data_IF_102923851735
#
_entry.id   IF_102923851735
#
_cell.length_a   1.000
_cell.length_b   1.000
_cell.length_c   1.000
_cell.angle_alpha   90.00
_cell.angle_beta   90.00
_cell.angle_gamma   90.00
#
_symmetry.space_group_name_H-M   'P 1'
#
loop_
_entity.id
_entity.type
_entity.pdbx_description
1 polymer ?
#
# COMPACT_ATOMS: atom_id res chain seq x y z
N UNK A 1 -12.50 10.98 -14.44
CA UNK A 1 -13.82 11.44 -13.59
C UNK A 1 -14.81 10.68 -14.00
N UNK A 2 -15.61 10.27 -15.23
CA UNK A 2 -16.40 9.52 -15.29
C UNK A 2 -16.56 8.44 -14.81
N UNK A 3 -15.46 7.56 -15.10
CA UNK A 3 -15.51 5.63 -13.94
C UNK A 3 -15.82 6.01 -12.56
N UNK A 4 -15.09 7.64 -11.83
CA UNK A 4 -15.43 7.67 -10.36
C UNK A 4 -16.57 8.03 -10.54
N UNK A 5 -17.56 8.69 -11.10
CA UNK A 5 -18.88 8.88 -11.15
C UNK A 5 -19.59 7.71 -11.17
N UNK A 6 -19.51 6.76 -12.09
CA UNK A 6 -20.35 5.49 -12.24
C UNK A 6 -20.08 4.61 -10.96
N UNK A 7 -18.95 4.48 -9.90
CA UNK A 7 -18.60 3.97 -9.03
C UNK A 7 -19.17 4.75 -7.69
N UNK A 8 -19.43 6.09 -7.59
CA UNK A 8 -20.06 6.77 -6.99
C UNK A 8 -21.97 6.56 -7.19
N UNK A 9 -22.40 6.82 -8.56
CA UNK A 9 -23.82 6.76 -8.34
C UNK A 9 -24.46 5.22 -8.56
N UNK A 10 -23.63 4.34 -8.82
CA UNK A 10 -23.71 3.02 -8.59
C UNK A 10 -23.69 2.03 -9.68
N UNK A 11 -23.24 0.98 -9.38
CA UNK A 11 -23.17 -0.35 -10.91
C UNK A 11 -23.91 -1.35 -10.01
N UNK A 12 -24.87 -2.27 -11.23
CA UNK A 12 -24.85 -3.19 -10.37
C UNK A 12 -23.87 -4.31 -10.02
N UNK A 13 -23.82 -4.85 -9.14
CA UNK A 13 -22.82 -5.86 -8.17
C UNK A 13 -23.87 -7.23 -8.46
N UNK A 14 -23.37 -8.21 -8.95
CA UNK A 14 -24.07 -9.67 -8.88
C UNK A 14 -24.52 -9.71 -7.50
N UNK A 15 -25.46 -10.27 -7.37
CA UNK A 15 -26.10 -10.65 -6.02
C UNK A 15 -26.59 -9.56 -4.51
N UNK A 16 -26.03 -8.45 -5.19
CA UNK A 16 -26.73 -7.19 -4.34
C UNK A 16 -27.09 -6.44 -5.38
N UNK A 17 -27.57 -6.44 -5.96
CA UNK A 17 -28.20 -5.05 -6.82
C UNK A 17 -27.68 -3.74 -7.22
N UNK A 18 -27.68 -2.60 -7.46
CA UNK A 18 -27.22 -1.41 -7.88
C UNK A 18 -26.55 -0.74 -6.58
N UNK A 19 -25.13 -0.62 -6.07
CA UNK A 19 -24.72 -0.32 -5.36
C UNK A 19 -23.61 1.12 -5.57
N UNK A 20 -23.91 1.92 -4.83
CA UNK A 20 -22.64 3.21 -4.79
C UNK A 20 -21.32 2.76 -4.18
N UNK A 21 -20.30 2.14 -5.09
CA UNK A 21 -19.00 1.42 -4.76
C UNK A 21 -17.64 2.14 -3.64
N UNK A 22 -18.10 3.68 -4.32
CA UNK A 22 -16.86 4.50 -3.59
C UNK A 22 -17.99 5.70 -3.18
N UNK A 23 -17.45 6.76 -1.97
CA UNK A 23 -17.90 7.86 -1.65
C UNK A 23 -17.44 8.69 -3.02
N UNK A 24 -17.97 10.17 -2.31
CA UNK A 24 -18.08 11.20 -3.35
C UNK A 24 -16.68 11.49 -4.00
N UNK A 25 -16.59 11.83 -5.15
CA UNK A 25 -15.23 11.92 -6.01
C UNK A 25 -14.87 13.00 -5.62
N UNK A 26 -15.37 14.39 -5.98
CA UNK A 26 -15.25 15.81 -5.58
C UNK A 26 -14.56 16.31 -4.50
N UNK A 27 -13.84 16.24 -4.04
CA UNK A 27 -13.25 16.38 -2.02
C UNK A 27 -11.98 16.77 -2.51
N UNK A 28 -11.42 17.41 -1.43
CA UNK A 28 -9.89 18.01 -1.36
C UNK A 28 -9.69 17.47 0.13
N UNK A 29 -10.70 16.88 0.89
CA UNK A 29 -10.49 15.74 2.49
C UNK A 29 -9.76 15.35 1.93
N UNK A 30 -8.88 14.47 3.05
CA UNK A 30 -8.50 13.30 3.43
C UNK A 30 -8.86 12.95 4.66
N UNK A 31 -10.08 13.75 4.90
CA UNK A 31 -10.39 12.96 6.68
C UNK A 31 -10.94 11.73 6.59
N UNK A 32 -11.21 10.65 7.37
CA UNK A 32 -11.79 9.13 7.05
C UNK A 32 -12.51 9.47 8.39
N UNK A 33 -13.77 9.20 8.51
CA UNK A 33 -14.70 8.88 9.66
C UNK A 33 -14.50 7.96 10.36
N UNK A 34 -14.37 8.46 12.00
CA UNK A 34 -14.53 7.18 13.50
C UNK A 34 -15.17 5.77 12.94
N UNK A 35 -16.13 5.72 12.27
CA UNK A 35 -16.74 4.59 11.59
C UNK A 35 -16.21 3.92 10.55
N UNK A 36 -15.76 4.48 9.44
CA UNK A 36 -14.83 3.58 8.43
C UNK A 36 -13.92 3.74 8.39
N UNK A 37 -12.46 4.26 9.95
CA UNK A 37 -11.73 3.56 10.64
C UNK A 37 -11.63 2.92 11.51
N UNK A 38 -12.90 2.83 12.10
CA UNK A 38 -12.85 1.26 12.77
C UNK A 38 -13.42 0.36 12.21
N UNK A 39 -14.21 0.47 11.15
CA UNK A 39 -14.06 -0.81 9.79
C UNK A 39 -12.95 -1.09 9.51
N UNK A 40 -12.15 -0.35 9.17
CA UNK A 40 -10.70 -0.77 8.37
C UNK A 40 -10.11 -1.68 9.27
N UNK A 41 -9.58 -1.12 10.41
CA UNK A 41 -9.44 -1.67 12.02
C UNK A 41 -9.47 -3.37 11.82
N UNK A 42 -11.20 -3.03 11.74
CA UNK A 42 -11.34 -5.11 12.38
C UNK A 42 -11.12 -5.49 10.77
N UNK A 43 -10.80 -5.14 9.71
CA UNK A 43 -11.07 -5.93 8.00
C UNK A 43 -9.14 -5.86 8.10
N UNK A 44 -8.60 -4.66 8.72
CA UNK A 44 -7.04 -5.20 8.47
C UNK A 44 -6.88 -6.21 9.74
N UNK A 45 -7.25 -6.11 11.03
CA UNK A 45 -7.13 -6.91 12.18
C UNK A 45 -7.37 -8.19 11.80
N UNK A 46 -8.54 -8.56 10.93
CA UNK A 46 -9.54 -10.25 11.02
C UNK A 46 -8.22 -10.77 9.27
N UNK A 47 -7.99 -9.67 8.57
CA UNK A 47 -7.23 -10.46 7.16
C UNK A 47 -6.02 -10.56 7.22
N UNK A 48 -5.04 -9.72 7.84
CA UNK A 48 -3.88 -9.58 7.83
C UNK A 48 -2.88 -9.90 9.33
N UNK A 49 -3.82 -9.99 10.20
CA UNK A 49 -3.82 -9.51 11.51
C UNK A 49 -3.20 -8.53 12.09
N UNK A 50 -3.00 -8.39 13.81
CA UNK A 50 -2.81 -7.15 14.41
C UNK A 50 -1.44 -6.67 14.14
N UNK A 51 -0.67 -7.35 14.03
CA UNK A 51 0.75 -6.31 13.17
C UNK A 51 0.81 -5.48 12.34
N UNK A 52 -0.65 -5.79 11.23
CA UNK A 52 -0.14 -5.12 10.02
C UNK A 52 -1.09 -3.86 10.41
N UNK A 53 -1.72 -3.15 11.46
CA UNK A 53 -2.48 -2.57 11.73
C UNK A 53 -1.73 -0.97 12.18
N UNK A 54 -2.04 0.14 11.52
CA UNK A 54 -1.92 1.59 12.17
C UNK A 54 -2.78 2.21 12.46
N UNK A 55 -3.27 3.15 13.71
CA UNK A 55 -4.16 4.76 13.76
C UNK A 55 -4.06 4.99 12.80
N UNK A 56 -4.67 5.81 11.85
CA UNK A 56 -4.88 6.66 11.16
C UNK A 56 -4.45 7.70 11.95
N UNK A 57 -3.19 8.65 11.37
CA UNK A 57 -2.39 9.94 12.14
C UNK A 57 -2.71 10.91 11.78
N UNK A 58 -3.94 11.25 10.62
CA UNK A 58 -3.88 12.35 9.93
C UNK A 58 -4.72 13.78 11.33
N UNK A 59 -3.65 14.96 11.34
CA UNK A 59 -4.12 15.75 11.62
C UNK A 59 -4.52 16.87 10.69
N UNK A 60 -5.73 17.79 11.08
CA UNK A 60 -6.11 18.57 9.87
C UNK A 60 -5.51 19.72 9.86
N UNK A 61 -5.22 20.21 8.93
CA UNK A 61 -4.23 21.04 8.08
C UNK A 61 -4.89 21.86 7.21
N UNK A 62 -5.72 23.49 8.27
CA UNK A 62 -5.96 25.01 7.54
C UNK A 62 -7.47 25.22 8.57
N UNK A 63 -7.74 26.20 8.40
CA UNK A 63 -8.71 27.17 9.07
C UNK A 63 -9.89 26.71 8.23
N UNK A 64 -9.70 26.80 7.27
CA UNK A 64 -11.06 26.48 5.94
C UNK A 64 -11.66 25.36 5.26
N UNK A 65 -11.11 24.35 6.11
CA UNK A 65 -12.03 22.98 5.29
C UNK A 65 -12.99 22.78 5.85
N UNK A 66 -14.08 22.52 4.74
CA UNK A 66 -15.63 22.45 4.95
C UNK A 66 -15.26 20.92 5.49
N UNK A 67 -15.13 20.68 6.70
CA UNK A 67 -15.43 19.42 7.30
C UNK A 67 -16.22 17.95 7.42
N UNK A 68 -17.38 18.74 6.59
CA UNK A 68 -18.15 17.34 6.16
C UNK A 68 -17.59 16.58 5.22
N UNK A 69 -16.65 17.03 4.45
CA UNK A 69 -16.34 15.85 3.27
C UNK A 69 -15.12 15.00 3.72
N UNK A 70 -15.59 13.41 3.23
CA UNK A 70 -14.75 12.24 3.50
C UNK A 70 -13.88 12.39 2.77
N UNK A 71 -12.62 11.73 2.48
CA UNK A 71 -11.62 11.18 1.54
C UNK A 71 -12.33 10.04 0.61
N UNK A 72 -11.97 10.26 -0.77
CA UNK A 72 -12.47 9.15 -1.56
C UNK A 72 -11.99 7.27 -0.86
N UNK A 73 -12.83 6.81 -0.73
CA UNK A 73 -12.26 5.41 -0.26
C UNK A 73 -13.63 4.68 -0.39
N UNK A 74 -13.50 2.95 -0.51
CA UNK A 74 -14.73 2.16 -0.62
C UNK A 74 -15.43 2.55 0.36
N UNK A 75 -17.20 3.11 -0.10
CA UNK A 75 -18.27 2.88 0.77
C UNK A 75 -18.65 1.30 1.36
N UNK A 76 -18.26 0.40 0.93
CA UNK A 76 -18.15 -1.11 1.81
C UNK A 76 -16.87 -1.54 1.42
N UNK A 77 -16.29 -1.60 2.40
CA UNK A 77 -15.27 -2.25 2.49
C UNK A 77 -15.10 -4.16 2.60
N UNK A 78 -16.33 -4.58 2.98
CA UNK A 78 -16.27 -5.64 2.70
C UNK A 78 -16.40 -6.24 0.98
N UNK A 79 -16.65 -5.33 0.12
CA UNK A 79 -16.34 -5.66 -1.55
C UNK A 79 -15.01 -5.82 -1.66
N UNK A 80 -14.19 -6.87 -1.54
CA UNK A 80 -12.89 -6.87 -2.06
C UNK A 80 -12.76 -6.60 -3.22
N UNK A 81 -11.97 -5.86 -4.18
CA UNK A 81 -11.72 -5.95 -5.48
C UNK A 81 -12.29 -6.87 -6.38
N UNK A 82 -11.50 -8.09 -5.95
CA UNK A 82 -11.89 -9.71 -6.44
C UNK A 82 -13.19 -9.98 -6.91
N UNK A 83 -13.70 -9.27 -5.71
CA UNK A 83 -15.34 -9.93 -5.54
C UNK A 83 -16.18 -9.42 -6.59
N UNK A 84 -15.66 -7.94 -6.90
CA UNK A 84 -16.40 -7.31 -7.88
C UNK A 84 -15.51 -7.47 -9.34
N UNK A 85 -14.45 -8.18 -9.92
CA UNK A 85 -14.36 -8.76 -10.70
C UNK A 85 -15.39 -8.93 -12.03
N UNK A 86 -16.21 -9.84 -12.27
CA UNK A 86 -17.25 -10.16 -12.95
C UNK A 86 -18.33 -9.37 -12.93
N UNK A 87 -18.39 -7.92 -12.02
CA UNK A 87 -19.25 -6.99 -12.24
C UNK A 87 -18.84 -5.73 -12.52
N UNK A 88 -17.91 -5.39 -12.77
CA UNK A 88 -17.18 -4.21 -13.08
C UNK A 88 -16.29 -4.66 -14.41
N UNK A 89 -16.22 -3.02 -15.24
CA UNK A 89 -15.44 -3.85 -16.41
C UNK A 89 -14.17 -3.01 -16.29
N UNK A 90 -13.46 -3.56 -17.28
CA UNK A 90 -11.89 -3.32 -17.28
C UNK A 90 -11.30 -1.78 -16.07
N UNK A 91 -11.87 -1.00 -16.47
CA UNK A 91 -11.04 0.43 -15.96
C UNK A 91 -11.63 0.87 -14.71
N UNK A 92 -13.07 0.38 -14.68
CA UNK A 92 -13.93 0.37 -13.08
C UNK A 92 -13.25 -0.18 -12.20
N UNK A 93 -12.55 -1.63 -12.51
CA UNK A 93 -12.18 -2.44 -11.78
C UNK A 93 -10.82 -1.94 -11.36
N UNK A 94 -10.35 -1.55 -11.89
CA UNK A 94 -8.65 -1.34 -12.03
C UNK A 94 -8.70 0.43 -11.34
N UNK A 95 -9.92 0.91 -11.20
CA UNK A 95 -9.94 2.08 -10.52
C UNK A 95 -10.14 1.78 -8.98
N UNK A 96 -11.65 1.07 -8.92
CA UNK A 96 -11.67 0.51 -7.41
C UNK A 96 -10.98 -0.24 -6.96
N UNK A 97 -9.81 -1.02 -7.01
CA UNK A 97 -8.53 -1.46 -7.11
C UNK A 97 -7.75 -0.54 -6.35
N UNK A 98 -7.45 0.52 -7.39
CA UNK A 98 -6.39 1.51 -6.90
C UNK A 98 -7.53 2.20 -5.28
N UNK A 99 -8.61 2.60 -5.61
CA UNK A 99 -9.02 3.38 -4.49
C UNK A 99 -9.22 2.44 -3.19
N UNK A 100 -9.15 1.44 -3.28
CA UNK A 100 -9.42 -0.26 -2.29
C UNK A 100 -8.23 -0.01 -1.61
N UNK A 101 -7.28 -0.48 -2.32
CA UNK A 101 -5.54 -0.76 -2.03
C UNK A 101 -5.34 0.39 -1.52
N UNK A 102 -5.12 1.97 -1.58
CA UNK A 102 -5.18 2.96 -0.74
C UNK A 102 -5.54 3.36 0.00
N UNK A 103 -6.56 3.14 0.27
CA UNK A 103 -7.78 3.39 1.42
C UNK A 103 -7.04 2.33 2.57
N UNK A 104 -6.99 0.97 2.25
CA UNK A 104 -6.06 -0.35 3.46
C UNK A 104 -5.37 0.68 3.15
N UNK A 105 -4.38 0.66 2.78
CA UNK A 105 -2.70 0.68 2.83
C UNK A 105 -2.81 2.09 4.16
N UNK A 106 -3.36 3.27 3.98
CA UNK A 106 -2.99 4.31 4.91
C UNK A 106 -3.62 3.98 6.08
N UNK A 107 -3.45 2.73 6.75
CA UNK A 107 -4.22 2.18 8.17
C UNK A 107 -3.25 0.96 8.26
N UNK A 108 -2.34 0.50 7.22
CA UNK A 108 -1.21 -0.57 7.87
C UNK A 108 0.15 0.22 7.75
N UNK A 109 0.57 -0.90 8.51
CA UNK A 109 1.99 -0.54 9.25
C UNK A 109 2.78 -0.47 7.94
N UNK A 110 3.94 0.04 8.33
CA UNK A 110 5.00 0.76 6.99
C UNK A 110 5.76 -0.39 7.02
N UNK A 111 6.25 -0.93 5.55
CA UNK A 111 7.13 -1.91 5.30
C UNK A 111 8.82 -1.76 6.21
N UNK A 112 9.17 -2.75 6.67
CA UNK A 112 10.41 -2.67 6.89
C UNK A 112 11.91 -3.32 6.20
N UNK A 113 12.42 -2.83 6.02
CA UNK A 113 13.83 -3.12 5.54
C UNK A 113 15.16 -3.09 6.38
N UNK A 114 15.83 -4.27 6.00
CA UNK A 114 17.48 -4.40 6.11
C UNK A 114 18.00 -3.53 5.63
N UNK A 115 18.93 -2.68 5.83
CA UNK A 115 19.25 -1.86 4.84
C UNK A 115 20.91 -2.64 5.07
N UNK A 116 22.01 -3.13 4.24
CA UNK A 116 23.64 -3.58 4.18
C UNK A 116 24.49 -2.92 3.42
N UNK A 117 25.15 -2.53 3.94
CA UNK A 117 26.40 -1.98 3.10
C UNK A 117 27.93 -2.80 3.72
N UNK A 118 28.10 -3.35 2.55
CA UNK A 118 29.41 -3.87 2.62
C UNK A 118 30.54 -3.14 2.15
N UNK A 119 31.91 -2.83 2.61
CA UNK A 119 32.42 -2.60 2.58
C UNK A 119 34.08 -3.13 2.48
N UNK A 120 35.07 -3.07 1.30
CA UNK A 120 35.89 -4.27 0.63
C UNK A 120 37.18 -3.42 0.32
N UNK A 121 37.86 -3.75 1.26
CA UNK A 121 39.50 -3.15 0.38
C UNK A 121 39.91 -3.76 0.10
N UNK A 122 40.74 -3.41 -1.00
CA UNK A 122 41.67 -4.39 -2.10
C UNK A 122 42.99 -3.26 -2.37
N UNK A 123 43.97 -3.64 -1.79
CA UNK A 123 45.52 -3.03 -1.65
C UNK A 123 45.30 -1.80 -1.61
N UNK A 124 44.90 -0.51 -2.80
CA UNK A 124 44.77 0.77 -2.72
C UNK A 124 43.21 1.17 -2.56
N UNK A 125 42.58 0.13 -3.24
CA UNK A 125 41.08 0.79 -3.57
C UNK A 125 39.98 0.45 -2.84
N UNK A 126 38.85 0.82 -2.54
CA UNK A 126 38.00 0.73 -1.41
C UNK A 126 36.40 0.52 -2.39
N UNK A 127 35.75 -0.93 -2.09
CA UNK A 127 34.82 -1.06 -2.84
C UNK A 127 33.48 -0.94 -1.91
N UNK A 128 32.29 -0.61 -1.65
CA UNK A 128 31.48 -0.40 -1.48
C UNK A 128 29.85 -1.32 -2.40
N UNK A 129 29.64 -2.21 -1.23
CA UNK A 129 28.18 -3.03 -1.92
C UNK A 129 27.09 -2.66 -1.21
N UNK A 130 25.78 -1.92 -1.81
CA UNK A 130 24.54 -2.22 -0.55
C UNK A 130 23.58 -3.16 -1.31
N UNK A 131 22.99 -3.26 0.33
CA UNK A 131 22.04 -4.42 -0.20
C UNK A 131 20.49 -3.74 0.71
N UNK A 132 19.35 -4.27 0.02
CA UNK A 132 18.30 -4.20 0.84
C UNK A 132 17.38 -5.51 0.47
N UNK A 133 16.61 -5.83 1.62
CA UNK A 133 16.00 -7.13 2.13
C UNK A 133 14.96 -6.85 3.11
N UNK A 134 13.57 -7.00 3.00
CA UNK A 134 12.14 -7.07 3.03
C UNK A 134 12.36 -7.49 3.93
N UNK A 135 12.23 -6.80 5.44
CA UNK A 135 11.82 -7.88 6.43
C UNK A 135 10.12 -8.12 6.82
N UNK A 136 9.46 -6.81 6.43
CA UNK A 136 8.45 -6.98 6.59
C UNK A 136 7.37 -6.47 5.49
N UNK A 137 6.82 -6.61 4.96
CA UNK A 137 5.55 -6.04 3.71
C UNK A 137 4.99 -5.33 4.38
N UNK A 138 4.60 -5.11 5.17
CA UNK A 138 3.66 -3.61 5.94
C UNK A 138 2.74 -3.37 5.11
N UNK A 139 2.38 -2.34 4.30
CA UNK A 139 0.98 -1.87 3.67
C UNK A 139 1.92 -2.14 2.32
N UNK A 140 2.18 -2.21 1.86
CA UNK A 140 2.89 -2.98 0.40
C UNK A 140 2.06 -4.48 0.26
N UNK A 141 1.81 -5.01 0.79
CA UNK A 141 1.14 -5.91 1.12
C UNK A 141 -0.24 -5.90 0.49
N UNK A 142 -0.79 -4.72 0.10
CA UNK A 142 -2.14 -4.00 -0.49
C UNK A 142 -2.02 -3.58 -1.95
N UNK A 143 -0.72 -2.66 -1.67
CA UNK A 143 -0.66 -1.46 -2.13
C UNK A 143 0.87 -1.34 -2.86
N UNK A 144 0.85 -2.03 -3.83
CA UNK A 144 2.40 -1.75 -4.59
C UNK A 144 2.76 -0.79 -5.04
N UNK A 145 4.14 0.21 -3.95
CA UNK A 145 4.12 1.62 -4.73
C UNK A 145 5.41 1.48 -4.74
N UNK A 146 6.59 0.26 -4.68
CA UNK A 146 8.03 0.36 -4.88
C UNK A 146 8.37 -0.12 -5.82
N UNK A 147 9.34 1.01 -6.50
CA UNK A 147 10.45 0.82 -7.33
C UNK A 147 11.59 -0.22 -6.62
N UNK A 148 11.22 -0.20 -5.31
CA UNK A 148 12.71 -0.79 -4.40
C UNK A 148 12.39 -2.35 -4.99
N UNK A 149 13.52 -2.93 -5.52
CA UNK A 149 13.55 -4.00 -5.99
C UNK A 149 14.78 -4.64 -4.87
N UNK A 150 14.28 -5.73 -4.55
CA UNK A 150 15.37 -6.43 -3.40
C UNK A 150 16.54 -6.81 -3.99
N UNK A 151 17.64 -6.02 -3.02
CA UNK A 151 19.42 -6.44 -3.55
C UNK A 151 19.71 -7.12 -2.36
N UNK A 152 19.83 -8.34 -2.66
CA UNK A 152 19.58 -9.14 -0.85
C UNK A 152 21.62 -9.71 -1.42
N UNK A 153 22.59 -9.14 -0.26
CA UNK A 153 23.61 -9.53 -0.24
C UNK A 153 24.22 -10.72 0.36
N UNK A 154 25.00 -11.64 0.14
CA UNK A 154 25.52 -12.40 0.97
C UNK A 154 25.93 -11.88 2.25
N UNK A 155 26.09 -13.11 3.43
CA UNK A 155 26.32 -12.97 4.75
C UNK A 155 27.60 -12.71 4.71
N UNK A 156 28.36 -11.25 5.28
CA UNK A 156 30.05 -11.97 5.36
C UNK A 156 30.06 -11.19 6.59
N UNK A 157 31.31 -11.46 7.39
CA UNK A 157 31.78 -11.29 9.06
C UNK A 157 32.49 -10.25 8.67
N UNK A 158 33.01 -9.20 9.24
CA UNK A 158 34.17 -8.23 9.58
C UNK A 158 35.44 -8.83 9.87
N UNK A 159 36.38 -8.22 8.73
CA UNK A 159 37.37 -8.99 8.26
C UNK A 159 37.38 -9.85 7.66
N UNK A 160 36.51 -10.73 7.25
CA UNK A 160 36.40 -11.84 6.32
C UNK A 160 37.22 -11.30 5.12
N UNK A 161 37.93 -12.71 4.71
CA UNK A 161 38.93 -12.39 3.66
C UNK A 161 38.28 -13.24 2.32
N UNK A 162 37.56 -12.25 1.71
CA UNK A 162 37.55 -13.07 0.15
C UNK A 162 38.01 -13.02 -0.61
N UNK A 163 37.94 -14.23 -1.66
CA UNK A 163 38.72 -14.52 -2.83
C UNK A 163 38.80 -13.71 -4.03
N UNK A 164 38.62 -13.35 -4.64
CA UNK A 164 38.80 -13.00 -6.03
C UNK A 164 38.67 -14.12 -7.18
N UNK A 165 37.46 -13.79 -7.76
CA UNK A 165 37.10 -15.57 -9.20
C UNK A 165 37.19 -14.35 -10.15
N UNK A 166 37.59 -14.36 -10.92
CA UNK A 166 37.76 -14.05 -12.38
C UNK A 166 36.61 -14.52 -13.46
N UNK A 167 35.53 -13.96 -13.44
CA UNK A 167 34.63 -14.59 -14.77
C UNK A 167 35.06 -13.70 -15.96
N UNK A 168 35.04 -14.51 -16.90
CA UNK A 168 34.67 -14.21 -18.16
C UNK A 168 33.19 -14.49 -19.05
N UNK A 169 33.21 -13.46 -19.20
CA UNK A 169 31.82 -13.54 -19.77
C UNK A 169 31.65 -12.95 -21.24
#
# INVERSE_FOLDING_TARGET
MQLAQQLYEGISVKGRGTLGLITYMRTDSQRISSEAQALAKEHITSKYGNKYYKSYGYKQTGKNVQDAHECIRPSHIELEPMELENSLNKDQYKLYRLIYSRFIACMMQDALYEQQSINADIDDYNFKANGSKLLFDGFLRVYDYSTSEENILPSVEENEILKSKKNIT
#
